data_IF_782206583372
#
_entry.id   IF_782206583372
#
_cell.length_a   1.000
_cell.length_b   1.000
_cell.length_c   1.000
_cell.angle_alpha   90.00
_cell.angle_beta   90.00
_cell.angle_gamma   90.00
#
_symmetry.space_group_name_H-M   'P 1'
#
loop_
_entity.id
_entity.type
_entity.pdbx_description
1 polymer ?
#
# COMPACT_ATOMS: atom_id res chain seq x y z
N UNK A 1 -10.63 52.40 23.46
CA UNK A 1 -10.01 51.77 23.96
C UNK A 1 -9.79 50.14 24.18
N UNK A 2 -11.00 49.38 24.47
CA UNK A 2 -11.15 47.83 24.55
C UNK A 2 -10.53 47.24 23.18
N UNK A 3 -11.14 48.18 22.07
CA UNK A 3 -10.63 47.56 20.91
C UNK A 3 -9.28 47.22 20.89
N UNK A 4 -8.36 48.66 21.17
CA UNK A 4 -6.91 48.75 21.28
C UNK A 4 -5.99 47.61 21.91
N UNK A 5 -7.14 47.20 23.36
CA UNK A 5 -5.78 46.09 23.92
C UNK A 5 -6.56 45.10 23.39
N UNK A 6 -7.81 44.86 23.29
CA UNK A 6 -7.92 43.40 22.11
C UNK A 6 -6.59 43.09 20.82
N UNK A 7 -6.63 44.37 20.38
CA UNK A 7 -5.40 43.93 18.85
C UNK A 7 -4.03 43.62 19.73
N UNK A 8 -3.42 44.28 20.91
CA UNK A 8 -2.41 44.28 20.87
C UNK A 8 -1.83 42.69 22.07
N UNK A 9 -2.98 42.65 22.94
CA UNK A 9 -2.98 41.00 23.11
C UNK A 9 -2.76 40.17 22.20
N UNK A 10 -3.28 40.25 20.67
CA UNK A 10 -3.43 39.09 19.72
C UNK A 10 -2.08 39.56 19.39
N UNK A 11 -1.28 40.52 18.86
CA UNK A 11 -0.25 40.31 18.54
C UNK A 11 0.60 40.11 19.55
N UNK A 12 0.61 40.27 20.53
CA UNK A 12 1.88 39.66 21.77
C UNK A 12 1.44 37.95 21.69
N UNK A 13 0.77 37.51 21.47
CA UNK A 13 0.10 36.28 21.52
C UNK A 13 0.61 35.61 20.10
N UNK A 14 0.61 35.97 19.06
CA UNK A 14 1.17 35.25 17.54
C UNK A 14 2.33 36.00 17.76
N UNK A 15 3.38 36.82 18.00
CA UNK A 15 4.81 36.99 18.15
C UNK A 15 5.46 35.72 19.38
N UNK A 16 4.71 35.71 20.36
CA UNK A 16 5.00 34.32 21.37
C UNK A 16 4.89 33.15 20.82
N UNK A 17 3.70 32.90 19.95
CA UNK A 17 3.73 31.45 19.79
C UNK A 17 4.79 31.03 17.85
N UNK A 18 4.91 32.14 17.24
CA UNK A 18 5.78 32.14 16.13
C UNK A 18 7.47 32.03 16.67
N UNK A 19 7.97 32.77 17.64
CA UNK A 19 8.67 32.55 18.57
C UNK A 19 9.38 31.38 18.71
N UNK A 20 8.01 31.02 19.60
CA UNK A 20 8.17 29.92 20.67
C UNK A 20 8.40 28.36 19.06
N UNK A 21 7.71 28.58 17.65
CA UNK A 21 8.08 27.68 16.77
C UNK A 21 8.89 27.84 16.51
N UNK A 22 9.71 29.08 15.88
CA UNK A 22 10.93 29.13 15.39
C UNK A 22 11.82 28.51 16.48
N UNK A 23 12.23 28.97 17.69
CA UNK A 23 13.06 27.88 18.58
C UNK A 23 12.91 26.59 18.87
N UNK A 24 11.72 26.06 18.55
CA UNK A 24 11.78 24.31 18.45
C UNK A 24 11.95 24.00 17.23
N UNK A 25 11.51 24.65 16.21
CA UNK A 25 12.34 24.18 14.74
C UNK A 25 14.01 23.96 14.69
N UNK A 26 14.64 25.10 15.64
CA UNK A 26 15.60 25.28 15.61
C UNK A 26 16.68 24.61 16.56
N UNK A 27 15.74 23.64 17.68
CA UNK A 27 15.92 22.69 18.51
C UNK A 27 16.61 21.42 17.99
N UNK A 28 14.82 20.92 16.88
CA UNK A 28 15.07 19.91 16.01
C UNK A 28 16.14 19.63 15.27
N UNK A 29 16.37 21.01 14.45
CA UNK A 29 17.94 20.82 13.70
C UNK A 29 18.88 21.01 13.95
N UNK A 30 19.19 21.41 15.60
CA UNK A 30 20.49 21.02 16.35
C UNK A 30 20.64 19.74 16.53
N UNK A 31 19.40 19.04 17.30
CA UNK A 31 19.49 17.92 17.60
C UNK A 31 19.95 16.47 16.46
N UNK A 32 19.13 17.17 15.12
CA UNK A 32 19.64 16.68 13.90
C UNK A 32 20.67 16.33 13.56
N UNK A 33 21.60 17.69 13.88
CA UNK A 33 22.88 18.14 13.44
C UNK A 33 23.93 17.02 14.52
N UNK A 34 23.77 17.30 15.67
CA UNK A 34 24.25 16.35 16.39
C UNK A 34 24.10 15.13 16.06
N UNK A 35 22.90 14.05 15.78
CA UNK A 35 22.83 12.92 15.40
C UNK A 35 23.23 12.54 14.28
N UNK A 36 23.70 13.60 13.47
CA UNK A 36 24.44 13.48 12.16
C UNK A 36 25.53 13.13 12.24
N UNK A 37 26.31 13.73 13.17
CA UNK A 37 27.63 14.11 13.30
C UNK A 37 27.91 12.56 14.06
N UNK A 38 27.05 12.04 15.08
CA UNK A 38 27.45 10.17 15.77
C UNK A 38 27.42 9.83 14.83
N UNK A 39 26.93 9.90 13.34
CA UNK A 39 26.26 8.73 12.34
C UNK A 39 25.37 7.68 12.63
N UNK A 40 23.93 8.41 13.35
CA UNK A 40 23.09 8.04 13.76
C UNK A 40 22.09 8.79 12.56
N UNK A 41 21.96 8.04 11.51
CA UNK A 41 21.64 8.74 10.01
C UNK A 41 19.88 8.59 10.43
N UNK A 42 19.40 7.40 11.08
CA UNK A 42 18.08 7.39 11.04
C UNK A 42 17.03 8.27 12.25
N UNK A 43 17.54 8.81 13.80
CA UNK A 43 17.62 9.74 14.49
C UNK A 43 17.82 11.41 13.82
N UNK A 44 18.86 11.52 13.08
CA UNK A 44 18.98 12.90 12.09
C UNK A 44 17.96 12.86 10.87
N UNK A 45 17.23 11.77 10.42
CA UNK A 45 16.22 11.77 9.36
C UNK A 45 15.24 12.28 10.02
N UNK A 46 14.61 11.69 11.53
CA UNK A 46 13.32 12.07 11.87
C UNK A 46 13.64 13.14 12.58
N UNK A 47 14.42 13.97 12.72
CA UNK A 47 14.58 15.26 13.39
C UNK A 47 14.58 16.35 12.47
N UNK A 48 14.91 16.06 11.23
CA UNK A 48 14.90 16.75 10.37
C UNK A 48 13.30 16.97 9.80
N UNK A 49 12.83 15.80 9.79
CA UNK A 49 11.33 15.22 9.16
C UNK A 49 10.62 15.90 9.87
N UNK A 50 10.63 15.99 11.19
CA UNK A 50 10.05 16.64 11.95
C UNK A 50 10.06 18.64 11.80
N UNK A 51 11.29 18.75 11.58
CA UNK A 51 10.81 20.30 11.03
C UNK A 51 10.82 20.38 9.56
N UNK A 52 10.80 19.98 9.31
CA UNK A 52 10.32 20.23 8.05
C UNK A 52 8.94 20.14 7.83
N UNK A 53 7.92 19.65 8.44
CA UNK A 53 7.09 19.25 8.81
C UNK A 53 6.05 20.54 9.41
N UNK A 54 6.80 20.95 9.86
CA UNK A 54 7.12 22.59 11.14
C UNK A 54 6.94 23.53 9.85
N UNK A 55 8.41 23.55 9.48
CA UNK A 55 8.68 24.97 7.99
C UNK A 55 9.03 24.34 7.24
N UNK A 56 8.31 24.07 6.32
CA UNK A 56 8.41 23.38 4.88
C UNK A 56 9.08 23.99 3.70
N UNK A 57 10.08 23.70 3.20
CA UNK A 57 11.01 24.17 2.44
C UNK A 57 11.94 25.21 2.76
N UNK A 58 12.58 25.39 4.14
CA UNK A 58 13.52 25.48 4.08
C UNK A 58 14.74 25.15 4.07
N UNK A 59 15.19 25.77 3.53
CA UNK A 59 16.32 25.37 2.71
C UNK A 59 17.81 24.44 2.97
N UNK A 60 17.88 24.94 4.94
CA UNK A 60 18.86 24.15 5.41
C UNK A 60 18.52 23.22 6.24
N UNK A 61 17.02 22.87 6.51
CA UNK A 61 16.57 21.06 6.60
C UNK A 61 16.12 20.61 5.70
N UNK A 62 15.92 21.10 4.43
CA UNK A 62 16.52 20.50 3.10
C UNK A 62 17.89 19.60 2.80
N UNK A 63 18.18 20.53 2.77
CA UNK A 63 19.68 20.34 2.69
C UNK A 63 20.17 18.71 3.46
N UNK A 64 20.09 19.54 5.02
CA UNK A 64 20.50 18.03 5.89
C UNK A 64 20.17 16.98 5.83
N UNK A 65 18.60 16.94 5.36
CA UNK A 65 17.47 16.10 5.45
C UNK A 65 18.40 15.08 4.17
N UNK A 66 18.32 15.51 3.12
CA UNK A 66 18.90 14.86 1.35
C UNK A 66 20.18 14.52 1.98
N UNK A 67 20.90 14.98 2.46
CA UNK A 67 22.76 14.87 3.12
C UNK A 67 22.52 14.07 4.00
N UNK A 68 21.21 13.33 4.84
CA UNK A 68 20.98 12.44 6.05
C UNK A 68 20.83 11.10 4.91
N UNK A 69 19.59 11.20 4.03
CA UNK A 69 19.15 10.10 3.41
C UNK A 69 20.68 9.50 2.39
N UNK A 70 21.06 10.42 1.51
CA UNK A 70 22.30 9.77 0.59
C UNK A 70 23.60 9.05 1.85
N UNK A 71 23.67 9.50 3.23
CA UNK A 71 24.65 9.11 3.89
C UNK A 71 24.15 7.58 4.41
N UNK A 72 23.04 7.62 4.78
CA UNK A 72 22.41 5.82 5.02
C UNK A 72 22.31 5.02 3.90
N UNK A 73 21.69 5.60 2.70
CA UNK A 73 21.73 4.99 1.29
C UNK A 73 23.23 4.70 0.99
N UNK A 74 24.20 5.26 0.83
CA UNK A 74 25.48 4.66 0.61
C UNK A 74 25.74 3.87 1.76
N UNK A 75 25.72 4.01 3.09
CA UNK A 75 26.43 3.03 4.31
C UNK A 75 25.32 1.74 3.94
N UNK A 76 24.29 0.82 3.77
CA UNK A 76 23.48 0.41 3.13
C UNK A 76 24.34 -0.27 1.74
N UNK A 77 24.39 0.13 0.71
CA UNK A 77 25.26 -0.40 -0.25
C UNK A 77 26.36 -0.54 -0.13
N UNK A 78 27.70 -0.37 1.04
CA UNK A 78 28.87 -0.58 1.44
C UNK A 78 28.70 -2.04 2.29
N UNK A 79 28.01 -2.15 2.67
CA UNK A 79 27.75 -3.39 3.80
C UNK A 79 28.37 -3.99 3.53
N UNK A 80 28.88 -4.75 3.65
CA UNK A 80 29.24 -6.46 3.53
C UNK A 80 28.38 -7.47 3.40
N UNK A 81 28.05 -8.62 2.80
CA UNK A 81 26.86 -9.29 2.87
C UNK A 81 27.35 -9.91 4.42
N UNK A 82 27.75 -10.35 4.51
CA UNK A 82 28.04 -11.01 6.04
C UNK A 82 27.75 -10.38 7.30
N UNK A 83 27.57 -9.61 6.67
CA UNK A 83 27.32 -8.25 8.30
C UNK A 83 25.62 -8.12 8.36
N UNK A 84 24.57 -8.86 6.83
CA UNK A 84 23.51 -8.92 6.74
C UNK A 84 22.79 -9.97 7.36
N UNK A 85 23.71 -11.03 7.25
CA UNK A 85 23.19 -12.12 8.28
C UNK A 85 23.06 -12.12 9.63
N UNK A 86 23.51 -11.38 10.25
CA UNK A 86 23.87 -11.43 12.20
C UNK A 86 22.86 -10.27 12.33
N UNK A 87 22.18 -9.06 11.51
CA UNK A 87 21.57 -8.17 12.28
C UNK A 87 20.73 -7.87 10.57
N UNK A 88 19.60 -7.75 10.54
CA UNK A 88 18.82 -7.29 9.90
C UNK A 88 18.70 -6.24 9.55
N UNK A 89 18.42 -5.15 8.63
CA UNK A 89 18.55 -3.85 8.25
C UNK A 89 16.64 -3.65 8.55
N UNK A 90 16.06 -2.95 9.85
CA UNK A 90 15.04 -2.33 9.62
C UNK A 90 15.37 -0.87 9.34
N UNK A 91 14.39 -0.15 8.03
CA UNK A 91 14.70 0.67 7.59
C UNK A 91 13.72 1.08 5.91
N UNK A 92 13.72 1.83 5.60
CA UNK A 92 13.60 2.10 4.03
C UNK A 92 14.91 1.61 3.03
N UNK A 93 14.35 0.60 1.99
CA UNK A 93 15.40 0.36 1.11
C UNK A 93 15.74 1.53 0.38
N UNK A 94 17.39 1.72 0.00
CA UNK A 94 18.61 2.15 -0.09
C UNK A 94 17.83 3.27 -1.56
N UNK A 95 17.34 2.65 -2.44
CA UNK A 95 16.87 2.96 -3.70
C UNK A 95 15.96 4.62 -3.25
N UNK A 96 14.55 3.93 -2.25
CA UNK A 96 13.44 4.79 -1.60
C UNK A 96 14.73 5.81 -0.42
N UNK A 97 15.41 5.73 0.11
CA UNK A 97 16.21 6.51 -0.05
C UNK A 97 17.13 7.57 -0.68
N UNK A 98 17.24 7.17 -1.78
CA UNK A 98 18.21 7.85 -2.34
C UNK A 98 16.74 8.48 -3.79
N UNK A 99 15.32 8.56 -3.58
CA UNK A 99 14.46 9.15 -4.61
C UNK A 99 13.98 10.27 -3.39
N UNK A 100 13.92 9.66 -2.46
CA UNK A 100 13.62 10.87 -0.95
C UNK A 100 14.57 11.91 -1.23
N UNK A 101 15.76 11.57 -1.04
CA UNK A 101 17.31 12.49 -1.37
C UNK A 101 17.24 13.46 -2.40
N UNK A 102 16.56 12.83 -3.37
CA UNK A 102 16.22 13.74 -4.78
C UNK A 102 15.62 14.64 -4.41
N UNK A 103 14.28 14.10 -3.91
CA UNK A 103 13.21 15.14 -4.22
C UNK A 103 13.42 16.09 -3.57
N UNK A 104 14.62 16.27 -2.04
CA UNK A 104 14.35 17.16 -0.90
C UNK A 104 16.27 17.93 -2.20
N UNK A 105 16.68 17.70 -2.62
CA UNK A 105 17.42 18.02 -3.33
C UNK A 105 17.07 18.77 -4.60
N UNK A 106 16.14 18.65 -5.03
CA UNK A 106 15.37 19.28 -6.28
C UNK A 106 14.63 20.41 -6.02
N UNK A 107 13.85 20.57 -4.98
CA UNK A 107 13.66 21.81 -4.00
C UNK A 107 14.55 22.58 -3.35
N UNK A 108 15.54 22.32 -3.09
CA UNK A 108 16.93 22.20 -2.58
C UNK A 108 17.50 23.47 -3.99
N UNK A 109 17.21 22.91 -5.02
CA UNK A 109 17.98 23.56 -6.53
C UNK A 109 17.13 24.89 -6.85
N UNK A 110 15.47 24.33 -6.55
CA UNK A 110 14.98 25.23 -6.99
C UNK A 110 14.90 26.89 -6.14
N UNK A 111 15.36 26.49 -4.76
CA UNK A 111 15.22 27.19 -4.00
C UNK A 111 16.68 28.15 -4.05
N UNK A 112 17.89 27.86 -3.84
CA UNK A 112 19.33 27.84 -4.21
C UNK A 112 19.71 28.08 -5.11
N UNK A 113 19.64 27.92 -6.60
CA UNK A 113 20.82 27.51 -7.99
C UNK A 113 21.61 28.35 -7.90
N UNK A 114 22.45 29.15 -7.21
CA UNK A 114 23.41 29.43 -6.40
C UNK A 114 24.33 28.78 -5.71
N UNK A 115 24.10 27.87 -5.01
CA UNK A 115 24.54 27.15 -4.34
C UNK A 115 25.25 25.76 -4.76
N UNK A 116 26.81 25.91 -4.96
CA UNK A 116 27.03 24.66 -5.04
C UNK A 116 26.77 23.20 -4.68
N UNK A 117 26.19 23.17 -3.42
CA UNK A 117 25.59 22.67 -1.91
C UNK A 117 24.76 21.57 -2.82
N UNK A 118 23.73 22.83 -3.22
CA UNK A 118 22.68 21.79 -4.36
C UNK A 118 22.87 20.98 -5.06
N UNK A 119 23.42 21.32 -6.11
CA UNK A 119 23.90 20.56 -7.00
C UNK A 119 24.34 18.92 -6.69
N UNK A 120 25.58 19.26 -5.90
CA UNK A 120 26.28 18.37 -5.07
C UNK A 120 25.24 17.43 -4.49
N UNK A 121 23.94 17.83 -3.82
CA UNK A 121 23.30 16.49 -3.35
C UNK A 121 22.29 16.03 -4.13
N UNK A 122 21.86 16.88 -5.45
CA UNK A 122 20.91 16.34 -6.39
C UNK A 122 22.37 15.02 -7.44
N UNK A 123 23.11 15.51 -7.50
CA UNK A 123 23.96 14.52 -8.24
C UNK A 123 24.46 13.33 -7.44
N UNK A 124 24.16 13.79 -6.10
CA UNK A 124 24.52 12.50 -5.44
C UNK A 124 23.60 11.25 -5.37
N UNK A 125 22.15 11.53 -5.42
CA UNK A 125 21.03 11.14 -5.32
C UNK A 125 20.73 10.58 -6.71
N UNK A 126 21.10 11.06 -7.89
CA UNK A 126 21.17 10.56 -9.18
C UNK A 126 22.00 9.26 -9.28
N UNK A 127 22.76 9.78 -8.53
CA UNK A 127 24.06 8.36 -8.87
C UNK A 127 23.43 7.36 -8.04
N UNK A 128 23.47 7.59 -6.94
CA UNK A 128 22.18 6.20 -5.86
C UNK A 128 21.48 5.41 -6.77
N UNK A 129 20.71 6.44 -7.80
CA UNK A 129 19.35 5.58 -8.67
C UNK A 129 20.22 5.08 -10.14
N UNK A 130 21.09 5.29 -10.09
CA UNK A 130 22.11 4.71 -11.29
C UNK A 130 21.49 5.71 -12.55
N UNK A 131 21.28 6.80 -12.40
CA UNK A 131 20.79 7.79 -13.29
C UNK A 131 21.82 8.74 -13.78
N UNK A 132 22.94 7.74 -14.33
CA UNK A 132 23.96 8.42 -14.61
C UNK A 132 24.29 9.77 -15.62
N UNK A 133 23.51 9.77 -16.69
CA UNK A 133 23.42 10.84 -17.94
C UNK A 133 22.94 12.21 -17.30
N UNK A 134 21.43 11.94 -16.26
CA UNK A 134 20.75 12.76 -15.76
C UNK A 134 21.46 13.50 -14.55
N UNK A 135 22.85 12.84 -13.99
CA UNK A 135 23.54 12.85 -13.23
C UNK A 135 24.73 13.78 -13.43
N UNK A 136 25.66 13.28 -14.22
CA UNK A 136 26.21 14.14 -15.24
C UNK A 136 26.05 16.13 -15.63
N UNK A 137 24.55 15.60 -15.75
CA UNK A 137 24.13 17.24 -16.39
C UNK A 137 23.85 18.06 -15.37
N UNK A 138 23.54 17.39 -13.94
CA UNK A 138 23.47 18.27 -12.66
C UNK A 138 24.86 18.85 -12.28
N UNK A 139 25.94 17.59 -12.22
CA UNK A 139 27.44 18.29 -12.10
C UNK A 139 27.59 19.14 -12.71
N UNK A 140 27.50 18.73 -14.18
CA UNK A 140 28.27 20.35 -15.01
C UNK A 140 27.07 21.72 -15.11
N UNK A 141 25.93 21.29 -14.69
CA UNK A 141 25.47 22.61 -14.30
C UNK A 141 25.68 23.26 -13.45
N UNK A 142 26.30 22.71 -12.20
CA UNK A 142 27.05 23.05 -10.38
C UNK A 142 28.47 23.54 -10.95
N UNK A 143 28.94 22.82 -12.06
CA UNK A 143 30.32 23.42 -12.59
C UNK A 143 30.27 24.90 -13.07
N UNK A 144 29.29 25.24 -13.58
CA UNK A 144 28.81 26.62 -14.12
C UNK A 144 29.19 27.89 -12.84
N UNK A 145 27.96 26.77 -11.91
CA UNK A 145 27.76 28.02 -10.50
C UNK A 145 28.95 28.14 -9.29
N UNK A 146 29.77 27.24 -9.52
CA UNK A 146 31.27 26.71 -9.01
C UNK A 146 31.95 25.99 -9.85
N UNK A 147 33.01 26.66 -10.69
CA UNK A 147 33.95 26.17 -11.13
C UNK A 147 35.05 25.43 -10.71
N UNK A 148 34.92 25.75 -8.92
CA UNK A 148 36.23 25.34 -7.79
C UNK A 148 36.06 24.66 -7.03
N UNK A 149 34.63 24.10 -7.37
CA UNK A 149 34.53 22.97 -6.37
C UNK A 149 34.91 21.77 -6.97
N UNK A 150 35.56 21.28 -5.55
CA UNK A 150 36.62 20.08 -5.82
C UNK A 150 35.40 18.81 -5.19
N UNK A 151 34.69 18.88 -5.00
CA UNK A 151 33.31 17.73 -4.86
C UNK A 151 33.16 17.79 -6.11
N UNK A 152 32.05 18.63 -6.85
CA UNK A 152 31.92 17.95 -7.55
C UNK A 152 32.73 17.93 -9.06
N UNK A 153 34.00 18.24 -9.17
CA UNK A 153 35.10 17.63 -10.17
C UNK A 153 35.32 16.59 -9.87
N UNK A 154 35.37 15.83 -8.65
CA UNK A 154 35.91 14.45 -8.17
C UNK A 154 34.30 13.82 -8.31
N UNK A 155 33.20 14.18 -8.36
CA UNK A 155 32.10 13.28 -9.19
C UNK A 155 32.16 13.28 -10.69
N UNK A 156 32.46 13.88 -10.91
CA UNK A 156 32.54 14.24 -12.36
C UNK A 156 33.59 13.01 -12.93
N UNK A 157 34.69 13.00 -12.68
CA UNK A 157 35.74 12.29 -12.58
C UNK A 157 35.79 10.32 -12.02
N UNK A 158 34.60 10.30 -10.94
CA UNK A 158 34.35 9.09 -10.63
C UNK A 158 33.50 8.79 -11.67
N UNK A 159 32.06 9.54 -11.92
CA UNK A 159 31.16 9.07 -13.02
C UNK A 159 31.66 8.40 -14.82
N UNK A 160 33.11 9.56 -14.99
CA UNK A 160 33.86 9.22 -16.32
C UNK A 160 34.25 8.03 -16.19
N UNK A 161 35.03 7.47 -15.29
CA UNK A 161 35.36 6.08 -14.60
C UNK A 161 34.95 4.68 -15.24
N UNK A 162 33.19 4.92 -14.50
CA UNK A 162 32.19 4.20 -14.53
C UNK A 162 31.02 4.34 -15.83
N UNK A 163 31.45 4.98 -16.67
CA UNK A 163 31.30 5.28 -17.68
C UNK A 163 32.65 4.34 -18.59
N UNK A 164 33.66 4.65 -18.59
CA UNK A 164 34.75 4.07 -19.63
C UNK A 164 34.73 2.60 -19.38
N UNK A 165 34.50 1.77 -18.55
CA UNK A 165 34.40 0.36 -18.07
C UNK A 165 33.20 -0.37 -18.69
N UNK A 166 32.51 0.67 -19.36
CA UNK A 166 31.00 0.50 -19.43
C UNK A 166 31.13 0.24 -21.54
N UNK A 167 31.96 0.69 -22.21
CA UNK A 167 31.96 0.91 -23.50
C UNK A 167 32.19 -0.69 -24.24
N UNK A 168 31.19 -1.20 -24.41
CA UNK A 168 31.59 -2.57 -24.74
C UNK A 168 29.70 -3.13 -25.27
N UNK A 169 28.87 -2.48 -25.22
CA UNK A 169 27.77 -2.50 -25.96
C UNK A 169 27.20 -1.51 -26.69
N UNK A 170 26.76 -1.84 -27.98
CA UNK A 170 26.17 -0.40 -28.84
C UNK A 170 24.16 -0.13 -28.55
N UNK A 171 24.32 0.76 -28.83
CA UNK A 171 22.87 1.45 -29.42
C UNK A 171 22.11 0.41 -29.93
N UNK A 172 20.84 0.09 -29.35
CA UNK A 172 19.76 0.06 -30.59
C UNK A 172 18.52 0.40 -29.40
N UNK A 173 17.48 1.31 -30.43
CA UNK A 173 16.56 2.05 -30.22
C UNK A 173 15.63 0.83 -30.01
N UNK A 174 14.05 1.80 -29.00
CA UNK A 174 13.47 1.01 -28.31
C UNK A 174 12.20 0.02 -29.12
N UNK A 175 11.47 -0.51 -28.51
CA UNK A 175 10.62 -0.57 -27.59
C UNK A 175 10.81 -1.09 -25.95
N UNK A 176 9.83 -0.67 -25.39
CA UNK A 176 9.48 -0.82 -23.59
C UNK A 176 9.47 -2.43 -23.51
N UNK A 177 9.90 -3.29 -23.15
CA UNK A 177 10.02 -4.33 -22.35
C UNK A 177 9.33 -4.49 -21.06
N UNK A 178 8.23 -4.74 -20.65
CA UNK A 178 8.13 -4.74 -18.99
C UNK A 178 8.79 -6.22 -18.14
N UNK A 179 9.91 -6.14 -17.80
CA UNK A 179 10.44 -6.91 -16.83
C UNK A 179 10.53 -7.70 -15.81
N UNK A 180 9.27 -6.63 -15.16
CA UNK A 180 8.70 -7.27 -13.97
C UNK A 180 8.00 -8.55 -13.99
N UNK A 181 7.37 -8.73 -14.67
CA UNK A 181 6.70 -10.21 -14.42
C UNK A 181 7.14 -11.44 -14.66
N UNK A 182 8.67 -11.64 -15.33
CA UNK A 182 9.28 -12.72 -15.98
C UNK A 182 10.23 -12.97 -14.55
N UNK A 183 10.53 -11.93 -13.82
CA UNK A 183 11.80 -12.18 -12.91
C UNK A 183 10.87 -12.79 -11.28
N UNK A 184 9.73 -12.46 -11.28
CA UNK A 184 9.47 -13.05 -10.51
C UNK A 184 8.29 -14.10 -10.45
N UNK A 185 7.65 -14.85 -11.51
CA UNK A 185 7.54 -16.07 -12.19
C UNK A 185 8.62 -17.24 -12.10
N UNK A 186 10.19 -16.33 -12.43
CA UNK A 186 11.02 -17.53 -12.53
C UNK A 186 11.64 -17.67 -11.14
N UNK A 187 11.62 -16.63 -10.13
CA UNK A 187 12.28 -16.97 -8.96
C UNK A 187 10.87 -17.53 -8.22
N UNK A 188 9.92 -17.90 -8.35
CA UNK A 188 8.67 -18.50 -7.72
C UNK A 188 8.96 -20.13 -8.07
N UNK A 189 9.12 -20.21 -9.32
CA UNK A 189 9.21 -21.18 -9.70
C UNK A 189 10.32 -22.17 -9.49
N UNK A 190 11.51 -21.41 -8.98
CA UNK A 190 12.86 -22.04 -8.67
C UNK A 190 12.78 -22.41 -7.29
N UNK A 191 12.33 -21.76 -6.56
CA UNK A 191 11.91 -21.66 -4.62
C UNK A 191 11.50 -22.37 -4.26
N UNK A 192 9.70 -22.49 -4.60
CA UNK A 192 9.03 -22.67 -4.01
C UNK A 192 9.41 -24.98 -4.28
N UNK A 193 9.47 -25.41 -5.00
CA UNK A 193 10.03 -26.66 -4.92
C UNK A 193 11.63 -26.78 -4.12
N UNK A 194 12.41 -25.93 -4.00
CA UNK A 194 13.66 -26.67 -3.18
C UNK A 194 14.03 -25.96 -1.70
N UNK A 195 12.67 -24.90 -1.41
CA UNK A 195 12.76 -24.02 -0.28
C UNK A 195 11.45 -24.39 0.13
N UNK A 196 10.50 -24.77 0.39
CA UNK A 196 9.41 -24.85 0.55
C UNK A 196 8.62 -24.27 1.97
N UNK A 197 9.64 -25.18 3.20
CA UNK A 197 9.35 -23.81 4.27
C UNK A 197 9.61 -22.29 4.25
N UNK A 198 10.67 -22.14 3.48
CA UNK A 198 11.43 -20.51 4.29
C UNK A 198 10.98 -20.06 2.78
N UNK A 199 9.82 -20.39 2.06
CA UNK A 199 9.29 -19.92 1.06
C UNK A 199 8.24 -19.72 1.62
N UNK A 200 7.39 -20.36 2.33
CA UNK A 200 6.04 -20.39 3.39
C UNK A 200 6.41 -19.24 4.37
N UNK A 201 7.42 -18.97 5.49
CA UNK A 201 7.99 -18.12 6.01
C UNK A 201 8.19 -17.10 5.63
N UNK A 202 9.03 -16.34 4.57
CA UNK A 202 9.21 -15.05 3.54
C UNK A 202 7.83 -14.75 2.89
N UNK A 203 6.60 -15.44 2.79
CA UNK A 203 5.57 -15.12 2.28
C UNK A 203 4.67 -14.43 3.51
N UNK A 204 4.79 -15.14 4.74
CA UNK A 204 4.17 -14.90 5.98
C UNK A 204 4.42 -14.00 6.58
N UNK A 205 6.09 -13.37 6.37
CA UNK A 205 6.94 -11.99 6.92
C UNK A 205 5.98 -11.00 5.76
N UNK A 206 6.32 -11.46 4.41
CA UNK A 206 5.72 -10.32 3.56
C UNK A 206 3.85 -10.47 3.88
N UNK A 207 3.22 -10.88 4.28
CA UNK A 207 2.02 -11.02 5.04
C UNK A 207 2.41 -10.16 6.22
N UNK A 208 3.01 -9.83 6.96
CA UNK A 208 3.24 -9.61 7.90
C UNK A 208 4.11 -8.28 7.73
N UNK A 209 4.79 -7.74 7.12
CA UNK A 209 5.38 -6.25 6.82
C UNK A 209 4.19 -5.67 6.31
N UNK A 210 2.93 -6.14 5.50
CA UNK A 210 2.15 -5.26 5.09
C UNK A 210 1.44 -4.78 6.11
N UNK A 211 1.25 -5.23 7.96
CA UNK A 211 0.78 -5.19 8.78
C UNK A 211 1.20 -4.54 9.75
N UNK A 212 2.84 -3.63 10.21
CA UNK A 212 2.75 -2.96 10.73
C UNK A 212 3.30 -1.60 10.57
N UNK A 213 2.21 -0.57 10.43
CA UNK A 213 2.98 1.17 10.53
C UNK A 213 1.24 1.70 10.68
N UNK A 214 0.31 1.35 11.56
CA UNK A 214 -0.88 2.19 11.52
C UNK A 214 -1.54 2.78 9.89
N UNK A 215 -1.86 1.02 9.58
CA UNK A 215 -2.03 0.72 8.73
C UNK A 215 -3.54 1.90 8.02
N UNK A 216 -3.13 2.69 7.43
CA UNK A 216 -4.45 3.72 7.20
C UNK A 216 -5.02 3.18 5.62
N UNK A 217 -6.14 2.40 5.30
CA UNK A 217 -6.73 1.28 4.83
C UNK A 217 -7.25 2.34 4.04
N UNK A 218 -7.40 2.93 2.64
CA UNK A 218 -8.39 3.59 1.73
C UNK A 218 -9.55 2.74 1.52
N UNK A 219 -10.67 3.77 2.07
CA UNK A 219 -12.04 3.28 1.55
C UNK A 219 -12.74 3.44 0.51
N UNK A 220 -13.17 2.37 -0.27
CA UNK A 220 -14.40 2.81 -1.34
C UNK A 220 -15.70 2.63 -0.95
N UNK A 221 -16.29 3.88 -0.56
CA UNK A 221 -17.81 3.82 -0.18
C UNK A 221 -18.78 3.46 -1.20
N UNK A 222 -19.65 2.32 -0.81
CA UNK A 222 -20.30 1.92 -2.14
C UNK A 222 -21.14 0.64 -1.48
N UNK A 223 -21.00 -0.29 -1.20
CA UNK A 223 -21.62 -1.40 -0.64
C UNK A 223 -21.06 -2.29 -0.16
N UNK A 224 -21.34 -3.46 0.57
CA UNK A 224 -21.26 -4.11 1.23
C UNK A 224 -20.49 -5.45 0.99
N UNK A 225 -19.66 -5.80 0.88
CA UNK A 225 -18.57 -6.84 0.32
C UNK A 225 -18.41 -7.87 1.65
N UNK A 226 -18.66 -9.09 1.03
CA UNK A 226 -18.45 -10.50 2.07
C UNK A 226 -16.89 -11.02 1.52
N UNK A 227 -16.25 -11.78 2.07
CA UNK A 227 -14.90 -12.75 1.45
C UNK A 227 -15.52 -13.38 0.33
N UNK A 228 -14.01 -13.94 -0.97
CA UNK A 228 -14.49 -14.41 -1.51
C UNK A 228 -15.55 -14.22 -2.47
N UNK A 229 -15.88 -12.98 -2.84
CA UNK A 229 -16.42 -12.90 -4.09
C UNK A 229 -15.76 -11.78 -4.95
N UNK A 230 -15.86 -11.89 -5.99
CA UNK A 230 -14.82 -11.50 -7.14
C UNK A 230 -15.96 -10.38 -8.41
N UNK A 231 -15.66 -9.59 -8.63
CA UNK A 231 -16.54 -8.45 -9.31
C UNK A 231 -15.97 -7.42 -9.85
N UNK A 232 -16.23 -6.92 -10.87
CA UNK A 232 -15.43 -5.21 -11.99
C UNK A 232 -16.18 -4.29 -11.02
N UNK A 233 -15.38 -2.98 -11.02
CA UNK A 233 -15.69 -1.95 -10.93
C UNK A 233 -15.42 -0.87 -12.32
N UNK A 234 -16.44 0.13 -12.59
CA UNK A 234 -15.58 1.23 -13.40
C UNK A 234 -16.02 2.30 -12.21
N UNK A 235 -14.47 3.29 -12.18
CA UNK A 235 -13.84 4.36 -11.19
C UNK A 235 -13.87 4.96 -12.48
N UNK A 236 -14.97 6.18 -12.22
CA UNK A 236 -15.17 7.59 -12.91
C UNK A 236 -14.78 8.77 -11.87
N UNK A 237 -15.29 8.61 -10.38
CA UNK A 237 -14.86 9.92 -9.71
C UNK A 237 -13.73 10.21 -9.57
N UNK A 238 -13.52 11.44 -9.95
CA UNK A 238 -12.09 12.17 -9.80
C UNK A 238 -11.31 11.59 -8.73
N UNK A 239 -11.76 11.54 -7.24
CA UNK A 239 -11.16 10.98 -5.91
C UNK A 239 -10.63 9.90 -5.62
N UNK A 240 -11.58 8.82 -6.62
CA UNK A 240 -11.37 7.27 -6.26
C UNK A 240 -10.13 7.42 -7.66
N UNK A 241 -10.05 7.68 -8.97
CA UNK A 241 -9.49 7.51 -9.84
C UNK A 241 -7.71 7.82 -9.00
N UNK A 242 -7.80 9.10 -8.33
CA UNK A 242 -6.74 9.43 -7.56
C UNK A 242 -6.11 8.37 -6.61
N UNK A 243 -7.11 7.28 -5.63
CA UNK A 243 -7.01 6.60 -4.61
C UNK A 243 -6.71 5.20 -5.65
N UNK A 244 -6.91 4.56 -6.34
CA UNK A 244 -6.73 3.59 -7.34
C UNK A 244 -5.31 4.14 -7.79
N UNK A 245 -4.98 4.80 -8.63
CA UNK A 245 -3.53 5.28 -8.64
C UNK A 245 -2.41 4.90 -7.75
N UNK A 246 -2.73 5.63 -6.52
CA UNK A 246 -2.08 5.17 -5.12
C UNK A 246 -1.54 4.01 -4.43
N UNK A 247 -2.67 3.37 -4.71
CA UNK A 247 -3.25 1.88 -4.58
C UNK A 247 -2.51 0.66 -5.66
N UNK A 248 -2.16 0.86 -6.33
CA UNK A 248 -1.07 0.44 -7.45
C UNK A 248 -0.25 0.62 -7.65
N UNK A 249 0.01 1.59 -7.19
CA UNK A 249 1.66 1.76 -6.95
C UNK A 249 2.01 1.07 -5.20
N UNK A 250 1.01 0.72 -4.67
CA UNK A 250 1.30 0.33 -3.48
C UNK A 250 0.94 -1.23 -3.21
N UNK A 251 -0.09 -1.50 -2.56
CA UNK A 251 0.19 -3.28 -1.86
C UNK A 251 -1.30 -3.47 -2.90
N UNK A 252 -1.85 -2.61 -3.54
CA UNK A 252 -3.26 -2.92 -4.35
C UNK A 252 -4.10 -3.54 -3.63
N UNK A 253 -4.32 -2.96 -2.58
CA UNK A 253 -5.16 -3.28 -1.31
C UNK A 253 -6.19 -2.43 -0.96
N UNK A 254 -7.53 -2.32 -0.63
CA UNK A 254 -8.12 -0.82 -0.34
C UNK A 254 -9.34 -1.84 0.47
N UNK A 255 -10.30 -1.51 1.34
CA UNK A 255 -11.12 -1.63 2.01
C UNK A 255 -12.92 -1.04 1.30
N UNK A 256 -14.13 -2.21 1.22
CA UNK A 256 -15.14 -2.01 0.78
C UNK A 256 -15.97 -1.65 1.76
N UNK A 257 -16.41 -0.35 2.21
CA UNK A 257 -17.47 -0.03 3.06
C UNK A 257 -18.63 0.30 2.98
N UNK A 258 -19.35 0.89 3.63
CA UNK A 258 -20.64 1.35 3.54
C UNK A 258 -21.25 2.31 4.32
N UNK A 259 -21.88 3.12 4.18
CA UNK A 259 -22.67 4.19 4.77
C UNK A 259 -24.00 3.70 5.61
N UNK A 260 -23.91 3.65 7.25
CA UNK A 260 -25.17 3.53 7.76
C UNK A 260 -26.11 4.20 7.24
N UNK A 261 -26.95 3.72 6.90
CA UNK A 261 -28.40 5.33 6.60
C UNK A 261 -29.22 5.56 7.57
N UNK A 262 -28.93 5.04 9.01
CA UNK A 262 -29.81 5.55 9.86
C UNK A 262 -28.71 6.49 10.69
N UNK A 263 -27.23 6.70 10.59
CA UNK A 263 -25.87 7.26 11.03
C UNK A 263 -25.72 8.29 10.36
N UNK A 264 -25.48 7.75 9.07
CA UNK A 264 -24.95 9.00 7.46
C UNK A 264 -23.42 8.16 8.00
N UNK A 265 -22.80 7.73 8.83
CA UNK A 265 -21.44 6.98 9.56
C UNK A 265 -20.72 6.15 8.26
N UNK A 266 -19.66 6.26 8.42
CA UNK A 266 -19.50 4.57 8.41
C UNK A 266 -19.80 3.58 8.93
N UNK A 267 -20.49 1.79 8.40
CA UNK A 267 -20.76 0.89 9.15
C UNK A 267 -19.31 0.81 9.89
N UNK A 268 -19.48 0.01 10.86
CA UNK A 268 -18.39 -0.69 11.99
C UNK A 268 -17.48 -1.72 11.38
N UNK A 269 -18.15 -2.49 10.10
CA UNK A 269 -17.70 -3.58 9.82
C UNK A 269 -17.31 -3.43 8.39
N UNK A 270 -16.20 -3.81 7.31
CA UNK A 270 -16.19 -4.08 6.01
C UNK A 270 -14.87 -5.17 5.68
N UNK A 271 -14.78 -5.09 4.30
CA UNK A 271 -14.24 -6.22 3.84
C UNK A 271 -12.90 -5.77 3.34
N UNK A 272 -11.75 -6.01 3.15
CA UNK A 272 -10.82 -5.62 2.19
C UNK A 272 -10.55 -6.73 1.11
N UNK A 273 -10.47 -6.02 -0.14
CA UNK A 273 -10.77 -6.11 -1.44
C UNK A 273 -9.01 -6.02 -2.03
N UNK A 274 -8.68 -6.58 -2.78
CA UNK A 274 -7.56 -6.23 -3.68
C UNK A 274 -7.89 -6.57 -5.61
N UNK A 275 -7.58 -5.35 -5.50
CA UNK A 275 -7.35 -4.79 -7.52
C UNK A 275 -6.64 -6.01 -8.35
N UNK A 276 -7.13 -7.65 -8.48
CA UNK A 276 -6.89 -8.31 -9.45
C UNK A 276 -6.45 -8.26 -10.75
N UNK A 277 -6.75 -6.83 -11.16
CA UNK A 277 -6.71 -6.35 -12.76
C UNK A 277 -7.30 -5.09 -12.76
N UNK A 278 -6.35 -4.23 -13.32
CA UNK A 278 -6.41 -2.80 -13.70
C UNK A 278 -6.44 -1.94 -15.02
N UNK A 279 -7.71 -1.81 -15.75
CA UNK A 279 -7.52 -1.18 -17.23
C UNK A 279 -7.81 -0.11 -16.91
N UNK A 280 -6.51 1.18 -17.49
CA UNK A 280 -6.94 2.58 -17.41
C UNK A 280 -7.43 3.09 -18.84
N UNK A 281 -8.40 3.89 -18.84
CA UNK A 281 -9.03 4.38 -19.94
C UNK A 281 -9.01 5.33 -20.62
N UNK A 282 -9.11 6.14 -21.78
CA UNK A 282 -7.87 7.06 -22.33
C UNK A 282 -8.88 8.53 -22.33
N UNK A 283 -9.97 8.52 -21.30
CA UNK A 283 -10.65 9.59 -20.51
C UNK A 283 -10.03 9.38 -19.05
N UNK A 284 -9.09 8.87 -18.54
CA UNK A 284 -8.06 8.78 -16.89
C UNK A 284 -9.41 8.09 -16.41
N UNK A 285 -10.41 7.32 -16.90
CA UNK A 285 -11.10 6.60 -15.58
C UNK A 285 -10.13 5.09 -15.86
N UNK A 286 -11.16 4.33 -14.69
CA UNK A 286 -10.24 3.13 -14.69
C UNK A 286 -11.70 1.45 -14.99
N UNK A 287 -11.32 1.09 -15.21
CA UNK A 287 -12.07 -0.46 -15.38
C UNK A 287 -11.07 -1.31 -14.66
N UNK A 288 -11.57 -1.94 -13.08
CA UNK A 288 -10.63 -3.33 -12.10
C UNK A 288 -11.41 -3.92 -12.06
N UNK A 289 -11.05 -4.83 -11.59
CA UNK A 289 -11.17 -6.27 -11.17
C UNK A 289 -11.08 -6.61 -9.82
N UNK A 290 -11.90 -6.47 -9.01
CA UNK A 290 -11.33 -7.19 -7.26
C UNK A 290 -11.86 -7.79 -6.78
N UNK A 291 -10.93 -8.94 -5.74
CA UNK A 291 -11.44 -9.99 -4.80
C UNK A 291 -11.50 -9.53 -3.27
N UNK A 292 -12.14 -10.16 -2.94
CA UNK A 292 -12.67 -9.98 -1.72
C UNK A 292 -11.84 -10.88 -0.71
N UNK A 293 -10.99 -10.48 0.29
CA UNK A 293 -10.23 -10.90 1.16
C UNK A 293 -10.65 -11.74 2.38
N UNK A 294 -10.83 -10.51 3.52
CA UNK A 294 -10.94 -11.01 5.02
C UNK A 294 -11.92 -9.48 5.38
N UNK A 295 -12.15 -9.63 6.49
CA UNK A 295 -13.35 -9.08 7.15
C UNK A 295 -12.39 -7.83 8.48
N UNK A 296 -12.53 -6.42 8.49
CA UNK A 296 -11.66 -6.14 9.02
C UNK A 296 -12.83 -4.64 9.94
N UNK A 297 -13.01 -4.21 11.44
CA UNK A 297 -13.94 -3.28 11.90
C UNK A 297 -12.54 -2.23 11.79
N UNK A 298 -13.25 -0.89 11.44
CA UNK A 298 -13.04 0.58 11.55
C UNK A 298 -12.87 0.91 12.94
N UNK A 299 -11.82 1.30 13.42
CA UNK A 299 -11.45 1.88 14.40
C UNK A 299 -12.22 3.37 14.29
N UNK A 300 -11.00 4.29 13.60
CA UNK A 300 -11.45 5.55 13.24
C UNK A 300 -11.34 5.71 11.99
N UNK A 301 -11.82 6.72 11.35
CA UNK A 301 -12.00 7.33 9.68
C UNK A 301 -11.72 8.88 9.86
N UNK A 302 -10.70 8.88 8.74
CA UNK A 302 -10.71 10.25 8.26
C UNK A 302 -10.53 10.62 6.98
N UNK A 303 -10.62 12.18 6.31
CA UNK A 303 -10.87 12.38 4.89
C UNK A 303 -9.44 12.53 4.79
N UNK A 304 -8.87 12.29 3.41
CA UNK A 304 -7.78 12.21 2.76
C UNK A 304 -7.90 12.34 1.24
N UNK A 305 -7.70 13.71 1.04
CA UNK A 305 -7.97 13.87 -0.47
C UNK A 305 -9.10 13.61 -1.39
N UNK A 306 -10.27 13.69 -0.25
CA UNK A 306 -11.67 13.36 -0.65
C UNK A 306 -11.81 11.85 -0.94
N UNK A 307 -11.15 11.29 -0.55
CA UNK A 307 -11.90 9.62 -0.28
C UNK A 307 -11.65 9.51 0.94
N UNK A 308 -12.47 8.54 1.91
CA UNK A 308 -12.42 8.21 3.16
C UNK A 308 -11.03 7.01 3.45
N UNK A 309 -10.24 7.51 4.89
CA UNK A 309 -9.27 6.49 5.30
C UNK A 309 -9.57 6.18 6.37
N UNK A 310 -9.05 4.66 6.79
CA UNK A 310 -9.39 4.33 8.42
C UNK A 310 -8.27 3.58 8.35
N UNK A 311 -7.85 3.97 10.19
CA UNK A 311 -7.31 2.71 11.13
C UNK A 311 -8.46 1.39 11.33
N UNK A 312 -8.13 0.67 10.95
CA UNK A 312 -8.88 -0.78 10.73
C UNK A 312 -7.67 -1.97 11.78
N UNK A 313 -8.96 -2.63 12.47
CA UNK A 313 -8.71 -4.24 13.26
C UNK A 313 -8.88 -5.24 12.64
N UNK A 314 -7.71 -6.23 12.29
CA UNK A 314 -8.44 -7.30 11.27
C UNK A 314 -9.22 -8.46 12.18
N UNK A 315 -9.87 -9.03 11.70
CA UNK A 315 -11.02 -9.45 12.68
C UNK A 315 -10.56 -11.13 12.14
N UNK A 316 -10.63 -12.15 13.08
CA UNK A 316 -9.91 -13.65 13.15
C UNK A 316 -11.20 -14.35 13.60
N UNK A 317 -11.50 -15.00 12.76
CA UNK A 317 -12.42 -15.83 12.87
C UNK A 317 -12.37 -17.05 13.92
N UNK A 318 -12.89 -17.85 14.86
CA UNK A 318 -12.95 -19.05 15.75
C UNK A 318 -14.17 -20.01 14.94
N UNK A 319 -12.85 -20.98 14.96
CA UNK A 319 -13.58 -22.54 14.78
C UNK A 319 -13.39 -22.96 15.74
N UNK A 320 -13.84 -24.28 16.14
CA UNK A 320 -13.93 -25.32 17.07
C UNK A 320 -12.33 -26.22 17.04
N UNK A 321 -11.73 -26.40 17.86
CA UNK A 321 -10.15 -26.69 18.05
C UNK A 321 -10.57 -28.26 17.54
N UNK A 322 -9.25 -28.91 16.49
CA UNK A 322 -9.19 -30.12 15.97
C UNK A 322 -9.65 -31.10 17.10
N UNK A 323 -10.28 -32.59 16.62
CA UNK A 323 -10.28 -33.49 17.06
C UNK A 323 -11.63 -33.30 18.41
N UNK A 324 -12.14 -32.11 18.10
CA UNK A 324 -13.95 -31.91 19.01
C UNK A 324 -14.74 -32.77 18.30
N UNK A 325 -16.08 -33.40 18.50
CA UNK A 325 -17.14 -33.16 17.97
C UNK A 325 -17.93 -32.24 17.64
N UNK A 326 -17.83 -31.27 17.81
CA UNK A 326 -18.16 -29.76 16.86
C UNK A 326 -16.96 -29.45 15.90
N UNK A 327 -16.21 -30.14 15.90
CA UNK A 327 -15.24 -30.04 14.29
C UNK A 327 -15.57 -30.71 13.76
N UNK A 328 -16.22 -32.03 14.20
CA UNK A 328 -16.33 -33.30 13.08
C UNK A 328 -17.96 -32.85 12.95
N UNK A 329 -18.81 -31.90 13.32
CA UNK A 329 -20.21 -31.70 13.07
C UNK A 329 -20.35 -30.86 12.14
N UNK A 330 -19.18 -29.16 12.32
CA UNK A 330 -18.82 -28.48 11.84
C UNK A 330 -18.32 -29.21 9.65
N UNK A 331 -17.36 -30.29 10.04
CA UNK A 331 -16.84 -30.89 8.55
C UNK A 331 -18.23 -31.41 7.97
N UNK A 332 -19.02 -32.50 8.51
CA UNK A 332 -20.49 -33.09 8.49
C UNK A 332 -21.38 -31.51 7.52
N UNK A 333 -21.44 -30.56 8.09
CA UNK A 333 -22.71 -30.01 8.17
C UNK A 333 -21.80 -29.16 6.58
N UNK A 334 -20.24 -28.21 6.38
CA UNK A 334 -19.46 -28.15 5.30
C UNK A 334 -19.78 -29.25 4.30
N UNK A 335 -19.80 -30.51 3.96
CA UNK A 335 -19.95 -30.95 3.14
C UNK A 335 -21.07 -31.66 2.70
N UNK A 336 -22.46 -31.35 3.28
CA UNK A 336 -23.97 -31.48 2.91
C UNK A 336 -24.20 -30.32 2.68
N UNK A 337 -23.44 -29.34 2.71
CA UNK A 337 -23.86 -27.80 2.77
C UNK A 337 -22.94 -28.05 0.89
N UNK A 338 -22.00 -28.59 0.07
CA UNK A 338 -21.09 -28.61 -0.24
C UNK A 338 -22.15 -29.43 -1.81
N UNK A 339 -22.69 -30.57 -1.26
CA UNK A 339 -23.78 -31.38 -2.10
C UNK A 339 -24.82 -30.11 -2.57
N UNK A 340 -25.70 -29.69 -1.31
CA UNK A 340 -26.78 -29.13 -1.88
C UNK A 340 -26.44 -27.49 -2.65
N UNK A 341 -25.29 -26.98 -3.10
CA UNK A 341 -24.58 -26.11 -3.48
C UNK A 341 -24.75 -26.68 -4.89
N UNK A 342 -23.51 -27.82 -4.93
CA UNK A 342 -23.32 -28.30 -6.61
C UNK A 342 -24.72 -28.44 -6.94
N UNK A 343 -25.80 -29.24 -6.45
CA UNK A 343 -26.76 -29.21 -6.73
C UNK A 343 -27.57 -28.64 -7.25
N UNK A 344 -27.53 -27.20 -6.53
CA UNK A 344 -28.17 -25.96 -6.91
C UNK A 344 -27.44 -25.41 -7.95
N UNK A 345 -26.18 -24.84 -8.14
CA UNK A 345 -25.29 -24.49 -9.32
C UNK A 345 -26.29 -25.37 -10.45
N UNK A 346 -25.82 -26.81 -10.11
CA UNK A 346 -26.08 -27.56 -11.29
C UNK A 346 -27.63 -27.36 -12.32
N UNK A 347 -28.94 -27.47 -11.27
CA UNK A 347 -30.05 -26.91 -11.54
C UNK A 347 -30.31 -25.34 -11.95
N UNK A 348 -29.38 -24.12 -11.64
CA UNK A 348 -29.21 -22.43 -11.83
C UNK A 348 -29.04 -23.04 -13.49
N UNK A 349 -27.52 -23.62 -13.97
CA UNK A 349 -26.99 -23.76 -15.35
C UNK A 349 -28.25 -24.61 -15.89
N UNK A 350 -29.22 -25.19 -15.30
CA UNK A 350 -30.14 -25.98 -16.45
C UNK A 350 -30.95 -24.61 -17.02
N UNK A 351 -31.66 -24.41 -15.68
CA UNK A 351 -32.41 -23.03 -15.59
C UNK A 351 -32.24 -21.45 -16.82
N UNK A 352 -30.80 -21.41 -16.32
CA UNK A 352 -30.10 -20.19 -17.78
C UNK A 352 -30.37 -20.81 -18.93
N UNK A 353 -30.17 -21.92 -19.45
CA UNK A 353 -30.52 -21.95 -20.95
C UNK A 353 -28.92 -21.98 -21.62
N UNK A 354 -29.72 -21.34 -22.89
CA UNK A 354 -28.63 -20.24 -23.57
C UNK A 354 -28.58 -18.73 -23.45
N UNK A 355 -28.51 -18.26 -22.22
CA UNK A 355 -27.89 -17.06 -21.90
C UNK A 355 -26.27 -17.45 -20.78
N UNK A 356 -25.72 -17.29 -22.57
CA UNK A 356 -24.27 -17.03 -22.25
C UNK A 356 -23.56 -16.58 -20.56
N UNK A 357 -24.07 -15.40 -20.52
CA UNK A 357 -23.19 -14.30 -19.37
C UNK A 357 -23.50 -15.47 -18.20
N UNK A 358 -25.28 -15.83 -17.95
CA UNK A 358 -25.35 -16.73 -16.74
C UNK A 358 -24.46 -17.96 -16.67
N UNK A 359 -24.74 -18.54 -17.28
CA UNK A 359 -23.72 -19.43 -17.53
C UNK A 359 -21.84 -19.72 -17.23
N UNK A 360 -21.67 -18.30 -17.41
CA UNK A 360 -19.99 -17.53 -17.60
C UNK A 360 -19.93 -17.63 -16.13
N UNK A 361 -21.35 -16.37 -15.57
CA UNK A 361 -20.98 -16.13 -13.72
C UNK A 361 -21.09 -17.42 -13.12
N UNK A 362 -21.74 -18.50 -13.19
CA UNK A 362 -22.25 -19.70 -12.48
C UNK A 362 -20.84 -20.57 -13.06
N UNK A 363 -20.50 -20.84 -13.77
CA UNK A 363 -19.15 -21.58 -13.86
C UNK A 363 -18.53 -20.69 -13.16
N UNK A 364 -17.95 -19.00 -13.19
CA UNK A 364 -16.57 -18.62 -12.32
C UNK A 364 -16.77 -18.50 -11.12
N UNK A 365 -17.85 -19.25 -10.49
CA UNK A 365 -18.48 -19.04 -9.27
C UNK A 365 -18.28 -20.24 -8.63
N UNK A 366 -18.68 -21.46 -9.67
CA UNK A 366 -17.94 -22.90 -9.35
C UNK A 366 -16.68 -22.95 -9.18
N UNK A 367 -15.72 -22.78 -10.02
CA UNK A 367 -14.26 -23.05 -10.19
C UNK A 367 -13.59 -22.26 -8.86
N UNK A 368 -14.33 -21.37 -8.31
CA UNK A 368 -13.94 -20.30 -6.98
C UNK A 368 -14.44 -21.16 -6.14
N UNK A 369 -15.17 -22.01 -5.80
CA UNK A 369 -15.43 -22.94 -4.77
C UNK A 369 -14.48 -23.53 -3.82
N UNK A 370 -13.95 -23.11 -2.29
CA UNK A 370 -12.88 -23.78 -1.72
C UNK A 370 -12.74 -24.65 -1.32
N UNK A 371 -11.55 -25.24 -0.64
CA UNK A 371 -11.59 -26.80 -0.42
C UNK A 371 -12.50 -27.38 1.19
N UNK A 372 -13.13 -28.43 1.33
CA UNK A 372 -14.04 -28.57 1.83
C UNK A 372 -13.42 -28.56 3.19
N UNK A 373 -11.86 -28.76 3.28
CA UNK A 373 -11.07 -29.00 4.78
C UNK A 373 -10.99 -27.49 4.83
N UNK A 374 -11.38 -26.49 4.24
CA UNK A 374 -11.16 -24.96 4.98
C UNK A 374 -13.02 -24.71 4.93
N UNK A 375 -13.78 -24.85 5.97
CA UNK A 375 -15.08 -24.56 6.35
C UNK A 375 -15.19 -23.04 6.37
N UNK A 376 -14.20 -22.09 6.81
CA UNK A 376 -14.44 -20.88 7.01
C UNK A 376 -14.40 -20.33 5.68
N UNK A 377 -13.42 -20.17 4.65
CA UNK A 377 -13.59 -20.14 3.35
C UNK A 377 -14.75 -20.40 2.87
N UNK A 378 -14.94 -22.01 2.75
CA UNK A 378 -16.35 -22.34 2.25
C UNK A 378 -17.49 -21.25 2.63
N UNK A 379 -17.62 -21.17 3.84
CA UNK A 379 -18.96 -20.71 4.21
C UNK A 379 -19.05 -19.36 3.77
N UNK A 380 -18.04 -19.06 3.74
CA UNK A 380 -17.60 -17.52 2.95
C UNK A 380 -18.25 -17.18 1.23
N UNK A 381 -17.64 -18.14 0.87
CA UNK A 381 -18.06 -18.70 -1.04
C UNK A 381 -19.61 -18.97 -0.98
N UNK A 382 -19.78 -19.67 0.23
CA UNK A 382 -21.49 -20.24 -0.02
C UNK A 382 -22.40 -18.85 0.20
N UNK A 383 -21.98 -17.96 0.89
CA UNK A 383 -22.66 -16.85 1.52
C UNK A 383 -22.62 -15.81 -0.04
N UNK A 384 -22.00 -16.16 -0.77
CA UNK A 384 -22.06 -15.65 -2.24
C UNK A 384 -22.64 -15.84 -3.10
N UNK A 385 -23.28 -17.31 -2.88
CA UNK A 385 -24.31 -18.05 -3.97
C UNK A 385 -25.75 -16.83 -3.89
N UNK A 386 -25.84 -16.51 -2.69
CA UNK A 386 -27.39 -16.17 -2.08
C UNK A 386 -27.33 -14.58 -2.74
N UNK A 387 -28.30 -13.80 -2.88
CA UNK A 387 -28.04 -12.12 -3.16
C UNK A 387 -29.39 -11.86 -2.01
N UNK A 388 -27.96 -11.47 -0.97
CA UNK A 388 -28.90 -10.70 0.48
C UNK A 388 -28.76 -9.41 0.21
N UNK A 389 -29.63 -9.01 1.04
CA UNK A 389 -29.75 -7.57 1.31
C UNK A 389 -28.36 -6.78 1.74
N UNK A 390 -28.17 -5.40 1.47
CA UNK A 390 -26.63 -4.65 2.84
C UNK A 390 -26.55 -5.11 3.88
N UNK A 391 -28.05 -4.74 4.43
CA UNK A 391 -28.05 -4.91 6.07
C UNK A 391 -28.01 -6.25 6.23
N UNK A 392 -28.09 -7.64 5.94
CA UNK A 392 -27.84 -8.46 5.82
C UNK A 392 -26.70 -9.41 5.71
N UNK A 393 -26.02 -8.49 4.58
CA UNK A 393 -24.62 -9.01 4.17
C UNK A 393 -23.75 -8.28 6.00
N UNK A 394 -24.03 -6.88 6.28
CA UNK A 394 -23.05 -6.75 7.23
C UNK A 394 -23.51 -7.30 8.79
N UNK A 395 -24.87 -8.07 9.09
CA UNK A 395 -24.22 -9.08 10.09
C UNK A 395 -23.94 -9.97 10.10
N UNK A 396 -23.55 -10.60 8.85
CA UNK A 396 -22.73 -11.95 8.22
C UNK A 396 -21.30 -11.11 8.87
N UNK A 397 -21.15 -9.98 8.22
CA UNK A 397 -19.75 -9.73 8.10
C UNK A 397 -19.46 -9.32 10.47
N UNK A 398 -20.36 -9.53 10.84
CA UNK A 398 -20.39 -9.44 12.55
C UNK A 398 -20.10 -11.10 13.26
N UNK A 399 -20.25 -11.82 12.70
CA UNK A 399 -20.72 -13.26 13.28
C UNK A 399 -19.29 -13.66 13.22
N UNK A 400 -18.29 -13.99 14.58
CA UNK A 400 -17.25 -14.43 14.30
C UNK A 400 -16.83 -16.09 14.54
N UNK A 401 -17.54 -16.32 14.66
CA UNK A 401 -17.57 -18.38 15.14
C UNK A 401 -18.52 -18.61 14.02
N UNK A 402 -16.97 -19.07 12.75
CA UNK A 402 -17.43 -20.12 11.58
C UNK A 402 -18.61 -21.37 11.88
N UNK A 403 -18.66 -22.01 12.56
CA UNK A 403 -20.41 -22.83 12.91
C UNK A 403 -21.63 -21.77 12.46
N UNK A 404 -21.46 -20.83 13.35
CA UNK A 404 -22.61 -20.30 13.31
C UNK A 404 -22.69 -19.41 12.19
N UNK A 405 -21.76 -18.76 11.57
CA UNK A 405 -21.75 -18.51 10.14
C UNK A 405 -22.41 -19.29 9.24
N UNK A 406 -21.99 -20.58 9.14
CA UNK A 406 -21.93 -21.79 8.58
C UNK A 406 -23.64 -21.93 8.93
N UNK A 407 -24.37 -22.11 9.69
CA UNK A 407 -25.53 -22.16 10.01
C UNK A 407 -26.40 -21.68 9.51
N UNK A 408 -26.08 -20.38 9.39
CA UNK A 408 -26.80 -18.56 9.22
C UNK A 408 -26.75 -19.00 7.63
N UNK A 409 -25.62 -19.25 7.08
CA UNK A 409 -25.94 -19.39 5.31
C UNK A 409 -26.61 -20.29 5.04
N UNK A 410 -26.46 -22.00 5.49
CA UNK A 410 -27.21 -23.11 4.97
C UNK A 410 -28.78 -22.66 5.39
N UNK A 411 -28.85 -22.41 6.39
CA UNK A 411 -30.66 -22.14 7.03
C UNK A 411 -30.90 -21.37 5.93
N UNK A 412 -30.78 -20.46 5.83
CA UNK A 412 -31.65 -19.20 4.76
C UNK A 412 -31.53 -19.91 3.20
N UNK A 413 -30.28 -20.42 2.73
CA UNK A 413 -30.45 -21.19 1.52
C UNK A 413 -31.47 -22.41 1.24
N UNK A 414 -31.35 -23.57 2.66
CA UNK A 414 -32.69 -24.63 2.59
C UNK A 414 -34.06 -23.87 2.58
N UNK A 415 -34.40 -22.67 2.71
CA UNK A 415 -35.52 -22.09 3.21
C UNK A 415 -36.43 -21.85 1.99
N UNK A 416 -35.52 -21.48 0.56
CA UNK A 416 -36.28 -21.58 -0.61
C UNK A 416 -36.36 -19.93 -0.67
N UNK A 417 -35.48 -19.49 -1.05
CA UNK A 417 -34.93 -17.88 -1.19
C UNK A 417 -33.90 -17.75 -2.18
N UNK A 418 -33.76 -18.95 -2.96
CA UNK A 418 -33.02 -19.11 -4.14
C UNK A 418 -33.76 -18.39 -5.64
N UNK A 419 -34.69 -17.56 -5.09
CA UNK A 419 -36.06 -17.20 -6.05
C UNK A 419 -35.49 -15.99 -6.31
N UNK A 420 -34.43 -15.28 -7.32
CA UNK A 420 -34.03 -14.44 -7.81
C UNK A 420 -32.41 -14.24 -7.17
N UNK A 421 -31.59 -14.84 -8.24
CA UNK A 421 -30.17 -14.64 -8.15
C UNK A 421 -29.70 -14.52 -9.10
N UNK A 422 -28.95 -13.69 -9.05
CA UNK A 422 -28.54 -12.50 -10.10
C UNK A 422 -28.79 -11.65 -11.18
N UNK A 423 -30.02 -11.04 -10.79
CA UNK A 423 -30.16 -9.45 -11.40
C UNK A 423 -29.56 -8.28 -11.01
N UNK A 424 -28.49 -8.06 -10.84
CA UNK A 424 -27.80 -6.56 -10.78
C UNK A 424 -26.70 -6.74 -11.67
#
# INVERSE_FOLDING_TARGET
MLIEIHRIRTIGLVDHWENNTLHYVYELVQNGNAAFRENRMEEAINYYSRANNIKSGDPIILSNRSAAYIRISQYFMRRAPSSSECRPLSGLEPTTLGELALKDAEKLVELQSNSAKSYILKANALLLLEKYEKARDVILSGLQVDPFSNSLRALLQNLERVSSSSTGMSTHGQPERNDDFDCTLCLKLLYEPNFPEEYAERKQEQDGLINAGVDLLPLFVMDVVIPCQRFPLNIFEPRYRLMVRRIMEGNHRMGMAILDSSTGSLAEFACEVEITECEPLPDGRFYIEIESRRRFRIIRSGDQDGYRVAEVEWIQDVMPPEGTTERETLQELTYNAAESARSWIGRAKEAAGHDQRKLERLASVEVMMPSLKDPERFSFWLATLSNRRPAERLDLLRIRDTTEFHLYTFITETKGDMGDILLY
#
